data_IF_741198848427
#
_entry.id   IF_741198848427
#
_cell.length_a   1.000
_cell.length_b   1.000
_cell.length_c   1.000
_cell.angle_alpha   90.00
_cell.angle_beta   90.00
_cell.angle_gamma   90.00
#
_symmetry.space_group_name_H-M   'P 1'
#
loop_
_entity.id
_entity.type
_entity.pdbx_description
1 polymer ?
#
# COMPACT_ATOMS: atom_id res chain seq x y z
N UNK A 1 -28.03 -1.25 2.77
CA UNK A 1 -27.26 -1.31 3.52
C UNK A 1 -26.41 -0.98 4.10
N UNK A 2 -25.43 -0.09 4.57
CA UNK A 2 -23.96 0.43 4.79
C UNK A 2 -23.60 -0.94 5.92
N UNK A 3 -22.92 -1.69 5.40
CA UNK A 3 -22.26 -2.78 5.82
C UNK A 3 -20.76 -2.38 7.06
N UNK A 4 -20.70 -1.98 7.89
CA UNK A 4 -19.59 -1.39 8.39
C UNK A 4 -18.81 -2.91 9.16
N UNK A 5 -17.42 -2.40 9.39
CA UNK A 5 -16.72 -3.68 9.75
C UNK A 5 -15.95 -2.95 10.51
N UNK A 6 -15.08 -3.60 12.24
CA UNK A 6 -14.51 -3.00 13.08
C UNK A 6 -12.97 -4.07 13.14
N UNK A 7 -11.64 -3.19 13.04
CA UNK A 7 -10.89 -4.05 12.60
C UNK A 7 -9.59 -3.28 13.60
N UNK A 8 -9.25 -3.66 14.63
CA UNK A 8 -8.24 -3.18 15.54
C UNK A 8 -9.28 -1.22 15.87
N UNK A 9 -8.33 -0.69 15.59
CA UNK A 9 -8.92 1.18 16.34
C UNK A 9 -10.15 1.36 14.84
N UNK A 10 -9.50 0.62 13.73
CA UNK A 10 -10.76 1.14 12.39
C UNK A 10 -11.89 1.02 12.16
N UNK A 11 -12.48 1.52 11.74
CA UNK A 11 -14.06 0.85 10.85
C UNK A 11 -14.08 1.54 9.64
N UNK A 12 -14.30 0.59 8.62
CA UNK A 12 -14.38 0.21 7.53
C UNK A 12 -16.07 0.29 6.89
N UNK A 13 -15.82 1.10 5.97
CA UNK A 13 -17.06 1.13 5.01
C UNK A 13 -17.16 -0.09 4.10
N UNK A 14 -18.10 -1.31 4.15
CA UNK A 14 -17.66 -2.56 3.49
C UNK A 14 -18.05 -2.16 2.07
N UNK A 15 -17.30 -1.92 1.02
CA UNK A 15 -18.07 -1.92 -0.65
C UNK A 15 -17.19 -3.01 -1.46
N UNK A 16 -18.40 -3.20 -2.79
CA UNK A 16 -17.78 -4.18 -3.85
C UNK A 16 -16.84 -3.53 -4.44
N UNK A 17 -15.95 -4.87 -4.62
CA UNK A 17 -14.39 -4.49 -5.44
C UNK A 17 -15.15 -3.68 -6.62
N UNK A 18 -15.93 -3.79 -7.41
CA UNK A 18 -16.36 -2.40 -8.76
C UNK A 18 -16.84 -1.58 -8.18
N UNK A 19 -17.15 -0.97 -7.61
CA UNK A 19 -17.04 0.38 -6.56
C UNK A 19 -16.06 1.22 -6.04
N UNK A 20 -14.65 0.33 -6.28
CA UNK A 20 -13.39 1.11 -5.77
C UNK A 20 -13.00 2.43 -6.57
N UNK A 21 -12.90 1.37 -8.07
CA UNK A 21 -12.44 3.00 -9.27
C UNK A 21 -13.48 4.05 -8.73
N UNK A 22 -15.11 3.41 -9.36
CA UNK A 22 -16.21 4.71 -9.02
C UNK A 22 -16.07 5.76 -8.04
N UNK A 23 -15.37 5.20 -6.79
CA UNK A 23 -15.63 6.04 -6.03
C UNK A 23 -13.75 6.76 -5.63
N UNK A 24 -13.06 6.30 -6.25
CA UNK A 24 -12.01 7.32 -6.04
C UNK A 24 -11.93 8.60 -7.17
N UNK A 25 -12.47 8.02 -8.11
CA UNK A 25 -13.13 8.53 -9.41
C UNK A 25 -14.10 10.03 -9.04
N UNK A 26 -14.71 9.61 -8.47
CA UNK A 26 -15.79 10.64 -7.44
C UNK A 26 -14.87 11.84 -6.86
N UNK A 27 -14.03 11.08 -5.85
CA UNK A 27 -12.91 11.86 -5.22
C UNK A 27 -12.27 13.19 -5.73
N UNK A 28 -11.42 12.41 -6.46
CA UNK A 28 -10.70 13.27 -7.81
C UNK A 28 -11.62 14.24 -8.22
N UNK A 29 -12.66 14.27 -8.85
CA UNK A 29 -13.85 15.17 -9.52
C UNK A 29 -14.17 16.34 -8.51
N UNK A 30 -14.50 16.25 -6.92
CA UNK A 30 -14.44 16.99 -5.90
C UNK A 30 -13.36 17.44 -5.21
N UNK A 31 -11.94 17.11 -5.88
CA UNK A 31 -10.51 17.40 -5.25
C UNK A 31 -10.93 17.32 -3.48
N UNK A 32 -11.47 16.18 -2.99
CA UNK A 32 -11.29 15.30 -2.39
C UNK A 32 -9.64 14.46 -1.67
N UNK A 33 -8.79 14.88 -0.94
CA UNK A 33 -8.05 13.93 -0.59
C UNK A 33 -8.28 12.60 -0.13
N UNK A 34 -7.34 11.46 -0.79
CA UNK A 34 -7.49 10.09 -0.30
C UNK A 34 -6.14 9.80 -0.86
N UNK A 35 -6.47 8.04 -0.32
CA UNK A 35 -5.05 7.23 -0.32
C UNK A 35 -5.80 5.62 -0.76
N UNK A 36 -4.85 4.81 -0.78
CA UNK A 36 -5.56 3.38 -1.03
C UNK A 36 -4.32 2.67 -0.16
N UNK A 37 -4.77 1.65 -0.31
CA UNK A 37 -3.63 0.00 0.45
C UNK A 37 -4.69 -0.79 0.13
N UNK A 38 -3.26 -2.02 -0.18
CA UNK A 38 -3.74 -3.35 -0.20
C UNK A 38 -3.32 -4.45 0.74
N UNK A 39 -4.56 -5.02 1.26
CA UNK A 39 -4.17 -5.99 2.37
C UNK A 39 -3.87 -7.22 2.18
N UNK A 40 -2.47 -7.71 2.20
CA UNK A 40 -2.04 -9.27 1.52
C UNK A 40 -3.09 -10.20 3.04
N UNK A 41 -3.50 -11.27 2.51
CA UNK A 41 -3.67 -12.43 3.04
C UNK A 41 -2.47 -12.43 4.60
N UNK A 42 -3.15 -12.21 5.91
CA UNK A 42 -1.97 -12.36 6.95
C UNK A 42 -1.56 -11.12 7.16
N UNK A 43 -2.08 -9.95 6.58
CA UNK A 43 -1.82 -8.77 6.93
C UNK A 43 -2.05 -8.20 8.09
N UNK A 44 -1.64 -7.41 9.25
CA UNK A 44 -1.95 -7.25 10.85
C UNK A 44 -3.52 -6.43 10.42
N UNK A 45 -3.40 -5.42 9.61
CA UNK A 45 -4.49 -4.43 9.55
C UNK A 45 -5.55 -5.52 8.73
N UNK A 46 -5.69 -6.55 8.15
CA UNK A 46 -6.99 -7.07 7.63
C UNK A 46 -7.59 -7.63 8.51
N UNK A 47 -8.98 -7.82 7.96
CA UNK A 47 -10.15 -8.38 8.73
C UNK A 47 -10.58 -9.83 8.31
N UNK A 48 -10.04 -9.67 6.91
CA UNK A 48 -10.69 -10.92 6.11
C UNK A 48 -9.71 -12.18 6.18
N UNK A 49 -9.48 -13.00 6.98
CA UNK A 49 -8.84 -14.35 6.69
C UNK A 49 -8.82 -14.99 5.38
N UNK A 50 -7.49 -15.26 4.99
CA UNK A 50 -6.95 -16.02 3.14
C UNK A 50 -7.45 -15.07 2.59
N UNK A 51 -7.92 -14.21 2.58
CA UNK A 51 -8.46 -12.59 1.07
C UNK A 51 -7.57 -11.48 1.56
N UNK A 52 -7.59 -11.14 -0.23
CA UNK A 52 -6.76 -9.93 -0.17
C UNK A 52 -7.53 -9.02 0.18
N UNK A 53 -7.73 -7.66 0.39
CA UNK A 53 -8.51 -6.49 0.52
C UNK A 53 -7.98 -5.09 -0.18
N UNK A 54 -8.91 -4.68 -0.48
CA UNK A 54 -8.56 -2.87 -1.21
C UNK A 54 -9.31 -1.90 0.22
N UNK A 55 -8.43 -1.64 0.68
CA UNK A 55 -8.58 -0.11 1.72
C UNK A 55 -8.63 1.12 0.79
N UNK A 56 -9.72 2.21 0.67
CA UNK A 56 -9.41 3.23 0.41
C UNK A 56 -10.13 3.82 1.71
N UNK A 57 -9.15 5.35 1.62
CA UNK A 57 -9.18 6.50 2.87
C UNK A 57 -9.91 7.67 2.12
N UNK A 58 -10.63 8.24 2.77
CA UNK A 58 -11.03 9.58 2.18
C UNK A 58 -10.88 10.53 3.49
N UNK A 59 -9.55 11.26 3.02
CA UNK A 59 -8.24 12.09 3.91
C UNK A 59 -9.66 13.19 4.10
N UNK A 60 -10.61 13.55 3.66
CA UNK A 60 -11.27 15.14 4.41
C UNK A 60 -12.33 14.86 5.32
N UNK A 61 -13.06 12.97 5.19
CA UNK A 61 -13.80 13.23 6.35
C UNK A 61 -13.61 11.70 6.96
N UNK A 62 -11.96 11.45 6.90
CA UNK A 62 -12.06 10.43 7.81
C UNK A 62 -12.39 9.30 8.23
N UNK A 63 -12.97 8.81 6.91
CA UNK A 63 -13.83 7.71 6.28
C UNK A 63 -12.68 6.49 5.22
N UNK A 64 -12.87 5.50 6.05
CA UNK A 64 -11.95 3.89 5.52
C UNK A 64 -13.43 3.49 4.80
N UNK A 65 -12.96 3.08 3.36
CA UNK A 65 -13.63 1.76 2.69
C UNK A 65 -12.99 0.74 2.25
N UNK A 66 -13.55 -0.34 2.77
CA UNK A 66 -12.49 -2.04 2.14
C UNK A 66 -13.91 -2.56 1.91
N UNK A 67 -12.75 -3.09 0.34
CA UNK A 67 -13.33 -4.31 -0.21
C UNK A 67 -12.58 -5.70 -0.28
N UNK A 68 -13.18 -6.61 -0.18
CA UNK A 68 -12.70 -8.19 -0.41
C UNK A 68 -12.30 -8.44 -1.49
N UNK A 69 -11.09 -9.43 -1.34
CA UNK A 69 -10.69 -9.74 -2.92
C UNK A 69 -10.28 -11.13 -2.58
N UNK A 70 -10.55 -12.05 -3.83
CA UNK A 70 -10.02 -13.69 -3.70
C UNK A 70 -8.47 -13.74 -4.11
N UNK A 71 -8.15 -12.91 -4.75
CA UNK A 71 -6.82 -12.48 -5.37
C UNK A 71 -5.90 -11.16 -5.08
N UNK A 72 -5.10 -10.57 -5.60
CA UNK A 72 -4.16 -9.43 -5.91
C UNK A 72 -5.55 -8.36 -6.72
N UNK A 73 -5.71 -7.18 -5.77
CA UNK A 73 -6.95 -6.56 -6.47
C UNK A 73 -6.20 -5.50 -7.28
N UNK A 74 -6.19 -5.65 -8.99
CA UNK A 74 -5.88 -5.22 -9.71
C UNK A 74 -6.05 -3.84 -9.77
N UNK A 75 -6.95 -3.22 -8.99
CA UNK A 75 -7.66 -2.12 -9.47
C UNK A 75 -6.18 -1.00 -8.60
N UNK A 76 -5.58 -1.44 -7.72
CA UNK A 76 -4.50 -1.13 -7.05
C UNK A 76 -3.39 -0.46 -7.80
N UNK A 77 -2.97 -1.39 -8.61
CA UNK A 77 -2.60 -0.91 -9.85
C UNK A 77 -3.14 0.59 -10.66
N UNK A 78 -3.59 0.82 -10.78
CA UNK A 78 -4.71 1.99 -10.78
C UNK A 78 -4.08 3.05 -9.98
N UNK A 79 -4.66 3.02 -9.33
CA UNK A 79 -4.89 3.65 -8.03
C UNK A 79 -3.33 4.01 -7.50
N UNK A 80 -2.49 3.08 -7.29
CA UNK A 80 -0.83 3.82 -7.19
C UNK A 80 -0.15 4.88 -8.19
N UNK A 81 -0.74 4.31 -9.44
CA UNK A 81 -0.43 5.41 -10.74
C UNK A 81 -0.91 6.42 -10.73
N UNK A 82 -2.47 6.97 -10.11
CA UNK A 82 -3.27 7.65 -9.91
C UNK A 82 -2.38 8.62 -8.71
N UNK A 83 -2.07 8.08 -7.70
CA UNK A 83 -1.64 9.12 -6.69
C UNK A 83 0.03 9.62 -6.58
N UNK A 84 0.95 8.31 -7.23
CA UNK A 84 2.52 8.86 -7.49
C UNK A 84 2.78 9.14 -8.79
N UNK A 85 1.94 9.18 -10.36
CA UNK A 85 2.71 8.93 -11.58
C UNK A 85 2.87 7.69 -12.26
N UNK A 86 2.68 7.95 -13.00
CA UNK A 86 2.68 6.62 -14.35
C UNK A 86 4.19 6.17 -14.19
N UNK A 87 5.22 6.86 -13.67
CA UNK A 87 6.73 6.24 -13.77
C UNK A 87 6.36 5.05 -11.92
N UNK A 88 5.75 5.52 -11.14
CA UNK A 88 5.74 4.21 -9.87
C UNK A 88 6.18 3.10 -9.96
N UNK A 89 5.71 2.39 -11.17
CA UNK A 89 5.89 0.96 -11.52
C UNK A 89 6.75 0.91 -12.54
N UNK A 90 7.97 1.70 -12.68
CA UNK A 90 8.83 1.82 -14.20
C UNK A 90 9.96 0.79 -13.77
N UNK A 91 10.40 -0.03 -13.99
CA UNK A 91 11.74 -0.63 -13.55
C UNK A 91 12.99 0.14 -13.52
N UNK A 92 12.80 0.78 -15.13
CA UNK A 92 13.83 1.58 -15.90
C UNK A 92 14.04 2.75 -14.67
N UNK A 93 13.19 3.14 -14.80
CA UNK A 93 12.75 4.64 -13.75
C UNK A 93 13.23 4.42 -12.64
N UNK A 94 13.26 3.15 -11.80
CA UNK A 94 13.65 2.77 -10.50
C UNK A 94 15.11 2.77 -10.47
N UNK A 95 15.32 2.19 -11.77
CA UNK A 95 17.56 2.20 -11.98
C UNK A 95 17.89 3.82 -11.53
N UNK A 96 17.37 4.60 -12.64
CA UNK A 96 17.17 5.74 -12.87
C UNK A 96 17.18 7.06 -11.52
N UNK A 97 16.46 6.73 -10.41
CA UNK A 97 16.38 6.87 -9.67
C UNK A 97 17.56 7.63 -8.85
N UNK A 98 17.44 9.12 -8.35
CA UNK A 98 18.55 9.63 -7.28
C UNK A 98 19.15 8.56 -6.53
N UNK A 99 20.59 7.94 -6.72
CA UNK A 99 21.04 6.84 -5.77
C UNK A 99 21.34 7.21 -4.32
N UNK A 100 21.39 8.62 -3.93
CA UNK A 100 21.52 9.22 -2.37
C UNK A 100 20.16 9.67 -1.80
N UNK A 101 19.04 9.30 -2.11
CA UNK A 101 18.03 9.62 -1.43
C UNK A 101 17.54 7.92 -0.84
N UNK A 102 17.59 6.66 -1.70
CA UNK A 102 17.51 5.38 -1.85
C UNK A 102 18.23 4.69 -1.06
N UNK A 103 19.52 5.18 -1.21
CA UNK A 103 20.59 4.13 -0.82
C UNK A 103 20.83 4.78 0.85
N UNK A 104 19.82 5.82 1.19
CA UNK A 104 19.92 6.00 2.81
C UNK A 104 19.08 5.16 3.79
N UNK A 105 17.89 4.78 3.17
CA UNK A 105 16.56 4.08 3.46
C UNK A 105 17.16 2.79 4.20
N UNK A 106 17.52 2.97 5.73
CA UNK A 106 17.37 1.55 6.61
C UNK A 106 16.08 0.55 6.06
N UNK A 107 15.18 0.89 5.61
CA UNK A 107 14.21 0.17 5.36
C UNK A 107 14.29 -0.17 4.20
N UNK A 108 14.83 0.06 3.01
CA UNK A 108 14.86 -0.39 1.40
C UNK A 108 16.06 -0.98 1.78
N UNK A 109 16.96 -1.16 2.23
CA UNK A 109 18.08 -2.11 2.76
C UNK A 109 17.53 -3.71 2.92
N UNK A 110 17.00 -2.90 4.05
CA UNK A 110 15.92 -4.31 4.84
C UNK A 110 15.27 -5.13 4.27
N UNK A 111 14.07 -4.43 3.36
CA UNK A 111 13.64 -5.16 2.07
C UNK A 111 14.21 -5.45 1.19
N UNK A 112 15.73 -5.33 0.80
CA UNK A 112 16.07 -5.88 0.21
C UNK A 112 16.86 -7.29 0.20
N UNK A 113 17.75 -7.61 1.69
CA UNK A 113 18.06 -8.16 2.25
C UNK A 113 16.37 -9.72 2.44
N UNK A 114 15.36 -9.02 2.90
CA UNK A 114 14.56 -10.33 3.11
C UNK A 114 13.66 -10.48 1.79
N UNK A 115 13.74 -9.78 0.78
CA UNK A 115 13.50 -10.69 -0.57
C UNK A 115 14.29 -11.31 -1.20
N UNK A 116 15.48 -11.04 -1.30
CA UNK A 116 17.19 -11.61 -1.58
C UNK A 116 17.05 -13.02 -0.96
N UNK A 117 16.33 -13.28 0.22
CA UNK A 117 16.13 -14.49 0.91
C UNK A 117 14.70 -15.58 0.44
N UNK A 118 13.94 -15.07 -0.49
CA UNK A 118 12.32 -15.46 -0.58
C UNK A 118 11.58 -14.93 0.06
N UNK A 119 11.60 -14.41 1.28
CA UNK A 119 11.29 -14.27 2.04
C UNK A 119 9.22 -13.78 1.57
N UNK A 120 8.04 -13.79 2.10
CA UNK A 120 6.76 -13.25 1.94
C UNK A 120 6.95 -12.37 2.24
N UNK A 121 6.24 -11.03 1.71
CA UNK A 121 6.70 -9.43 2.76
C UNK A 121 5.12 -8.83 1.47
N UNK A 122 4.89 -7.89 2.44
CA UNK A 122 3.87 -6.44 1.75
C UNK A 122 4.25 -5.32 2.45
N UNK A 123 4.06 -3.94 1.94
CA UNK A 123 4.02 -2.84 2.64
C UNK A 123 2.73 -1.75 2.24
N UNK A 124 3.11 -1.27 2.76
CA UNK A 124 1.84 -0.25 3.30
C UNK A 124 2.51 1.73 2.65
N UNK A 125 2.73 2.15 1.68
CA UNK A 125 2.75 3.71 2.08
C UNK A 125 2.06 4.31 2.49
N UNK A 126 2.14 4.83 3.83
CA UNK A 126 1.27 5.43 4.74
C UNK A 126 1.20 7.28 4.44
N UNK A 127 0.14 7.82 4.43
CA UNK A 127 0.49 9.23 4.40
C UNK A 127 -0.13 9.99 5.54
N UNK A 128 0.35 11.21 5.39
CA UNK A 128 0.13 11.55 7.21
C UNK A 128 -0.93 11.01 7.75
N UNK A 129 -2.23 11.17 6.99
CA UNK A 129 -3.45 11.19 7.86
C UNK A 129 -3.95 10.15 7.95
N UNK A 130 -3.20 8.96 7.19
CA UNK A 130 -3.33 7.52 7.15
C UNK A 130 -4.02 7.08 8.42
N UNK A 131 -4.98 6.14 8.27
CA UNK A 131 -5.50 5.32 9.48
C UNK A 131 -4.09 4.39 10.09
N UNK A 132 -4.15 3.57 9.14
CA UNK A 132 -2.91 2.92 9.16
C UNK A 132 -1.07 3.25 9.74
N UNK A 133 -1.51 4.34 9.91
CA UNK A 133 0.28 5.34 9.68
C UNK A 133 0.65 5.15 11.35
N UNK A 134 1.60 4.24 11.59
CA UNK A 134 2.48 4.11 12.80
C UNK A 134 3.24 5.76 13.37
N UNK A 135 3.24 6.51 12.17
CA UNK A 135 3.93 7.38 12.65
C UNK A 135 3.03 9.04 12.13
N UNK A 136 1.73 9.33 12.62
CA UNK A 136 0.60 9.87 12.86
C UNK A 136 1.56 11.78 12.36
N UNK A 137 1.31 12.35 11.26
CA UNK A 137 1.75 13.83 10.71
C UNK A 137 2.63 13.63 9.70
N UNK A 138 3.49 12.33 9.65
CA UNK A 138 4.49 12.15 8.53
C UNK A 138 3.83 10.88 7.38
N UNK A 139 4.93 10.91 6.22
CA UNK A 139 5.24 10.15 5.40
C UNK A 139 5.43 9.08 5.77
N UNK A 140 5.04 7.56 5.98
CA UNK A 140 5.76 6.43 6.13
C UNK A 140 5.60 5.58 5.39
N UNK A 141 6.43 4.38 5.11
CA UNK A 141 6.85 3.20 4.70
C UNK A 141 6.85 2.37 5.53
N UNK A 142 5.96 0.81 5.54
CA UNK A 142 5.54 -0.16 7.01
C UNK A 142 5.60 -1.05 6.20
N UNK A 143 6.42 -2.22 6.14
CA UNK A 143 6.74 -3.33 5.78
C UNK A 143 6.47 -4.70 6.84
N UNK A 144 5.86 -5.37 6.16
CA UNK A 144 5.45 -6.77 7.25
C UNK A 144 5.60 -7.82 6.48
N UNK A 145 6.29 -8.80 7.64
CA UNK A 145 7.09 -9.94 7.23
C UNK A 145 6.89 -11.03 8.25
N UNK A 146 7.16 -12.51 7.96
CA UNK A 146 7.06 -13.03 8.96
C UNK A 146 8.05 -13.05 9.62
N UNK A 147 9.11 -12.54 9.63
CA UNK A 147 10.34 -12.36 10.44
C UNK A 147 9.83 -10.66 11.03
N UNK A 148 9.18 -10.62 11.07
CA UNK A 148 8.67 -9.27 11.77
C UNK A 148 8.12 -7.91 11.24
N UNK A 149 7.67 -6.89 11.84
CA UNK A 149 7.11 -5.32 10.91
C UNK A 149 7.88 -4.59 11.41
N UNK A 150 8.71 -3.59 10.34
CA UNK A 150 9.70 -2.66 10.46
C UNK A 150 8.73 -1.26 9.64
N UNK A 151 9.48 0.56 10.43
CA UNK A 151 8.69 1.20 9.08
C UNK A 151 9.91 2.30 9.37
N UNK A 152 9.96 3.24 8.26
CA UNK A 152 10.51 4.52 8.03
C UNK A 152 9.81 5.88 7.71
N UNK A 153 9.81 6.78 8.54
CA UNK A 153 9.32 7.93 8.77
C UNK A 153 10.22 9.10 7.46
N UNK A 154 9.01 9.82 7.00
CA UNK A 154 10.05 10.93 5.97
C UNK A 154 8.99 12.18 5.95
N UNK A 155 9.80 13.34 5.67
CA UNK A 155 8.90 14.68 5.85
C UNK A 155 8.03 15.01 4.41
N UNK A 156 8.32 14.47 3.58
CA UNK A 156 7.75 14.54 2.47
C UNK A 156 7.76 13.05 1.46
N UNK A 157 7.15 12.79 0.80
CA UNK A 157 6.60 11.41 0.17
C UNK A 157 8.10 11.27 -0.47
N UNK A 158 8.34 9.78 -0.25
CA UNK A 158 9.80 9.26 -0.54
C UNK A 158 9.34 8.30 -1.48
N UNK A 159 9.37 8.88 -2.88
CA UNK A 159 8.80 8.81 -3.90
C UNK A 159 10.15 8.10 -4.46
N UNK A 160 11.52 7.77 -4.42
CA UNK A 160 12.33 6.99 -4.71
C UNK A 160 12.41 5.81 -4.26
N UNK A 161 11.88 6.07 -2.80
CA UNK A 161 12.35 4.44 -1.65
C UNK A 161 11.14 3.80 -2.24
N UNK A 162 9.68 4.26 -2.57
CA UNK A 162 8.72 3.96 -2.80
C UNK A 162 8.95 3.35 -4.04
N UNK A 163 9.30 3.31 -5.67
CA UNK A 163 9.43 3.27 -6.55
C UNK A 163 10.36 1.70 -6.93
N UNK A 164 11.04 1.91 -5.42
CA UNK A 164 12.07 0.58 -5.48
C UNK A 164 11.17 -0.09 -4.66
N UNK A 165 10.87 0.25 -3.73
CA UNK A 165 9.94 -1.08 -3.11
C UNK A 165 8.87 -1.67 -4.14
N UNK A 166 7.77 -0.97 -4.76
CA UNK A 166 6.99 -1.10 -5.34
C UNK A 166 7.55 -2.28 -6.69
N UNK A 167 8.65 -2.09 -7.24
CA UNK A 167 9.35 -2.98 -8.07
C UNK A 167 9.45 -4.22 -7.24
N UNK A 168 10.44 -4.07 -5.90
CA UNK A 168 10.55 -5.56 -6.02
C UNK A 168 9.12 -6.15 -5.20
N UNK A 169 8.16 -5.43 -4.71
CA UNK A 169 7.15 -6.16 -4.37
C UNK A 169 6.47 -6.95 -5.49
N UNK A 170 6.05 -6.25 -6.92
CA UNK A 170 5.83 -6.98 -7.71
C UNK A 170 6.34 -8.05 -8.54
N UNK A 171 7.47 -7.81 -8.32
CA UNK A 171 8.44 -9.07 -8.46
C UNK A 171 8.32 -10.36 -7.83
N UNK A 172 8.17 -10.03 -6.32
CA UNK A 172 8.41 -10.84 -5.27
C UNK A 172 7.00 -12.06 -5.51
N UNK A 173 5.45 -11.19 -5.47
CA UNK A 173 4.31 -11.15 -5.42
C UNK A 173 4.00 -12.25 -6.98
N UNK A 174 4.70 -12.17 -7.97
CA UNK A 174 4.91 -12.81 -9.54
C UNK A 174 5.33 -14.06 -9.28
N UNK A 175 6.78 -13.95 -8.24
CA UNK A 175 7.25 -15.30 -8.46
C UNK A 175 6.54 -15.88 -6.99
N UNK A 176 5.78 -15.71 -6.16
CA UNK A 176 4.85 -16.23 -5.40
C UNK A 176 3.35 -17.54 -6.16
N UNK A 177 2.96 -16.23 -7.02
CA UNK A 177 1.62 -16.78 -7.95
C UNK A 177 2.31 -17.44 -8.84
N UNK A 178 3.41 -18.07 -9.45
CA UNK A 178 3.98 -18.96 -10.32
C UNK A 178 4.45 -20.05 -9.73
N UNK A 179 4.28 -19.92 -8.40
CA UNK A 179 4.77 -21.02 -8.11
C UNK A 179 3.86 -22.43 -7.17
N UNK A 180 2.42 -21.42 -7.44
CA UNK A 180 1.40 -22.09 -6.82
C UNK A 180 0.77 -22.94 -7.75
#
# INVERSE_FOLDING_TARGET
MNQTLTHGDITYHVIALEHCLPLVEGFIAVGTKWHSHVLSPGCAFNPYDGLYAIVIEDDGTHVAYIAPSEGFPEVDKVFVRMLHGDDILDEAAARAADPAEAAGSALLARVREIDAQGVHWHHHMNFPACALNPHRGRWAITVESATGTFSESYEHEPKAVLREIEVLYFRNLAARTAAG
#
